data_IF_729811053644
#
_entry.id   IF_729811053644
#
_cell.length_a   1.000
_cell.length_b   1.000
_cell.length_c   1.000
_cell.angle_alpha   90.00
_cell.angle_beta   90.00
_cell.angle_gamma   90.00
#
_symmetry.space_group_name_H-M   'P 1'
#
loop_
_entity.id
_entity.type
_entity.pdbx_description
1 polymer ?
#
# COMPACT_ATOMS: atom_id res chain seq x y z
N UNK A 1 -84.45 -61.27 -21.93
CA UNK A 1 -84.84 -59.43 -20.79
C UNK A 1 -83.32 -59.08 -20.79
N UNK A 2 -83.46 -57.79 -21.32
CA UNK A 2 -82.39 -56.89 -21.16
C UNK A 2 -81.31 -56.69 -20.06
N UNK A 3 -80.38 -56.50 -19.67
CA UNK A 3 -79.60 -56.02 -18.95
C UNK A 3 -78.63 -55.38 -18.18
N UNK A 4 -78.33 -54.51 -17.39
CA UNK A 4 -77.78 -53.85 -17.07
C UNK A 4 -76.11 -53.77 -16.66
N UNK A 5 -75.42 -53.21 -17.97
CA UNK A 5 -74.11 -52.98 -16.94
C UNK A 5 -73.70 -51.63 -16.32
N UNK A 6 -73.10 -52.22 -15.13
CA UNK A 6 -72.44 -50.73 -14.41
C UNK A 6 -70.83 -50.86 -14.88
N UNK A 7 -70.34 -49.12 -14.87
CA UNK A 7 -69.02 -49.19 -14.40
C UNK A 7 -68.38 -49.54 -12.76
N UNK A 8 -66.92 -49.77 -12.86
CA UNK A 8 -66.41 -50.21 -11.69
C UNK A 8 -66.92 -49.06 -10.62
N UNK A 9 -66.82 -48.13 -10.54
CA UNK A 9 -67.43 -47.02 -9.71
C UNK A 9 -69.33 -46.86 -9.47
N UNK A 10 -69.92 -48.13 -9.67
CA UNK A 10 -71.30 -48.47 -9.96
C UNK A 10 -72.29 -47.79 -10.67
N UNK A 11 -71.87 -46.86 -11.50
CA UNK A 11 -72.36 -45.86 -12.72
C UNK A 11 -72.87 -46.99 -13.64
N UNK A 12 -74.35 -46.68 -14.22
CA UNK A 12 -74.91 -47.21 -14.92
C UNK A 12 -73.95 -46.68 -16.15
N UNK A 13 -73.65 -47.98 -16.88
CA UNK A 13 -72.82 -47.49 -18.64
C UNK A 13 -74.00 -47.48 -19.69
N UNK A 14 -74.73 -48.74 -19.41
CA UNK A 14 -75.59 -49.01 -20.60
C UNK A 14 -76.69 -50.23 -20.27
N UNK A 15 -77.90 -49.98 -20.69
CA UNK A 15 -78.60 -51.30 -20.87
C UNK A 15 -78.60 -51.77 -22.20
N UNK A 16 -78.19 -53.35 -21.95
CA UNK A 16 -78.71 -54.42 -23.42
C UNK A 16 -79.58 -54.80 -23.56
N UNK A 17 -80.17 -54.48 -24.84
CA UNK A 17 -81.82 -55.59 -25.21
C UNK A 17 -81.12 -56.47 -26.02
N UNK A 18 -82.09 -57.56 -25.93
CA UNK A 18 -81.78 -59.04 -26.29
C UNK A 18 -81.88 -58.61 -27.79
N UNK A 19 -81.31 -59.53 -28.38
CA UNK A 19 -80.94 -59.60 -30.20
C UNK A 19 -80.64 -58.11 -30.52
N UNK A 20 -79.80 -57.18 -30.14
CA UNK A 20 -79.29 -56.16 -29.71
C UNK A 20 -77.64 -56.44 -29.79
N UNK A 21 -76.56 -55.22 -30.32
CA UNK A 21 -75.58 -54.79 -30.03
C UNK A 21 -75.52 -53.31 -29.59
N UNK A 22 -75.05 -53.57 -28.30
CA UNK A 22 -74.67 -51.44 -27.58
C UNK A 22 -73.27 -51.69 -27.99
N UNK A 23 -73.37 -50.32 -28.28
CA UNK A 23 -72.09 -49.85 -29.26
C UNK A 23 -71.78 -48.57 -28.68
N UNK A 24 -72.39 -48.16 -27.39
CA UNK A 24 -71.55 -47.06 -26.75
C UNK A 24 -70.22 -46.87 -26.26
N UNK A 25 -69.38 -47.96 -26.19
CA UNK A 25 -68.20 -47.94 -25.96
C UNK A 25 -67.47 -48.56 -26.85
N UNK A 26 -66.03 -48.24 -27.14
CA UNK A 26 -65.12 -49.13 -28.24
C UNK A 26 -65.10 -50.82 -28.07
N UNK A 27 -65.66 -51.16 -26.55
CA UNK A 27 -65.94 -52.18 -26.66
C UNK A 27 -67.86 -53.03 -26.96
N UNK A 28 -67.78 -53.53 -28.27
CA UNK A 28 -69.35 -53.53 -28.51
C UNK A 28 -69.75 -54.51 -27.32
N UNK A 29 -71.19 -54.35 -26.66
CA UNK A 29 -71.56 -55.01 -25.56
C UNK A 29 -73.12 -56.02 -26.29
N UNK A 30 -72.73 -57.56 -26.59
CA UNK A 30 -73.73 -58.26 -26.89
C UNK A 30 -75.21 -58.54 -26.09
N UNK A 31 -75.56 -58.34 -26.79
CA UNK A 31 -77.18 -58.74 -26.34
C UNK A 31 -77.52 -60.08 -26.19
N UNK A 32 -78.10 -60.59 -24.83
CA UNK A 32 -78.75 -62.13 -25.30
C UNK A 32 -79.56 -62.52 -26.59
N UNK A 33 -78.62 -63.82 -27.21
CA UNK A 33 -79.32 -64.37 -27.93
C UNK A 33 -79.19 -63.65 -29.31
N UNK A 34 -77.93 -62.55 -29.27
CA UNK A 34 -77.55 -61.84 -30.81
C UNK A 34 -77.46 -63.15 -31.65
N UNK A 35 -77.55 -63.30 -33.02
CA UNK A 35 -77.06 -64.15 -34.05
C UNK A 35 -75.41 -63.33 -34.30
N UNK A 36 -74.21 -63.79 -34.12
CA UNK A 36 -73.06 -63.67 -34.18
C UNK A 36 -72.46 -63.30 -33.54
N UNK A 37 -72.67 -63.29 -32.02
CA UNK A 37 -71.98 -62.87 -30.70
C UNK A 37 -70.93 -63.61 -30.61
N UNK A 38 -70.40 -64.76 -31.23
CA UNK A 38 -68.68 -65.01 -30.91
C UNK A 38 -68.06 -64.34 -31.83
N UNK A 39 -68.06 -64.06 -32.93
CA UNK A 39 -67.42 -62.74 -33.63
C UNK A 39 -66.73 -61.82 -32.85
N UNK A 40 -67.95 -61.39 -32.99
CA UNK A 40 -67.68 -59.85 -31.52
C UNK A 40 -67.39 -59.60 -30.43
N UNK A 41 -67.27 -61.10 -29.64
CA UNK A 41 -66.28 -60.96 -28.41
C UNK A 41 -65.27 -61.59 -28.78
N UNK A 42 -65.34 -62.18 -29.77
CA UNK A 42 -63.16 -62.51 -30.03
C UNK A 42 -62.20 -61.31 -30.78
N UNK A 43 -63.48 -60.23 -31.19
CA UNK A 43 -62.62 -59.13 -31.65
C UNK A 43 -62.85 -58.24 -30.25
N UNK A 44 -63.42 -58.09 -29.47
CA UNK A 44 -63.44 -57.57 -28.63
C UNK A 44 -62.52 -57.87 -27.40
N UNK A 45 -61.76 -59.22 -27.65
CA UNK A 45 -60.58 -60.01 -26.75
C UNK A 45 -59.50 -59.42 -27.33
N UNK A 46 -59.00 -59.46 -28.46
CA UNK A 46 -58.41 -58.94 -29.85
C UNK A 46 -57.82 -57.54 -29.42
N UNK A 47 -59.03 -56.51 -29.13
CA UNK A 47 -59.06 -54.79 -28.87
C UNK A 47 -58.54 -54.96 -27.71
N UNK A 48 -58.75 -55.39 -26.47
CA UNK A 48 -58.14 -55.52 -25.20
C UNK A 48 -56.34 -55.97 -25.42
N UNK A 49 -56.24 -56.98 -25.67
CA UNK A 49 -54.89 -57.39 -25.69
C UNK A 49 -53.97 -57.08 -26.40
N UNK A 50 -54.16 -55.67 -27.85
CA UNK A 50 -53.25 -54.90 -28.51
C UNK A 50 -53.87 -53.22 -28.17
N UNK A 51 -54.60 -53.60 -26.73
CA UNK A 51 -54.55 -52.16 -26.50
C UNK A 51 -55.41 -51.01 -27.03
N UNK A 52 -55.97 -51.21 -27.92
CA UNK A 52 -56.96 -50.90 -28.82
C UNK A 52 -55.44 -50.34 -29.89
N UNK A 53 -54.76 -50.40 -30.74
CA UNK A 53 -53.88 -50.33 -31.15
C UNK A 53 -54.15 -49.90 -32.29
N UNK A 54 -53.87 -48.67 -33.04
CA UNK A 54 -54.54 -47.77 -33.78
C UNK A 54 -53.84 -46.12 -34.11
N UNK A 55 -53.84 -45.55 -35.07
CA UNK A 55 -53.15 -44.32 -35.68
C UNK A 55 -54.41 -43.42 -35.48
N UNK A 56 -55.87 -43.60 -35.03
CA UNK A 56 -56.77 -42.66 -34.75
C UNK A 56 -56.86 -43.16 -33.11
N UNK A 57 -57.38 -42.03 -32.73
CA UNK A 57 -57.81 -42.21 -31.10
C UNK A 57 -59.13 -43.25 -31.20
N UNK A 58 -59.34 -44.06 -30.18
CA UNK A 58 -60.42 -44.99 -29.81
C UNK A 58 -62.01 -43.39 -29.99
N UNK A 59 -62.81 -44.07 -31.22
CA UNK A 59 -63.98 -42.54 -30.72
C UNK A 59 -64.63 -42.65 -29.93
N UNK A 60 -64.83 -43.54 -28.43
CA UNK A 60 -66.03 -44.07 -27.74
C UNK A 60 -65.64 -44.15 -26.40
N UNK A 61 -64.39 -43.85 -26.25
CA UNK A 61 -63.47 -43.97 -25.19
C UNK A 61 -64.19 -43.87 -23.68
N UNK A 62 -63.87 -44.50 -22.81
CA UNK A 62 -64.10 -44.88 -21.16
C UNK A 62 -63.30 -43.95 -20.25
N UNK A 63 -63.20 -43.00 -19.36
CA UNK A 63 -62.42 -43.14 -18.59
C UNK A 63 -61.59 -44.30 -18.00
N UNK A 64 -60.43 -43.88 -18.00
CA UNK A 64 -58.95 -44.89 -17.84
C UNK A 64 -58.89 -45.71 -19.19
N UNK A 65 -59.22 -46.05 -20.03
CA UNK A 65 -59.40 -46.56 -21.10
C UNK A 65 -57.57 -46.99 -21.51
N UNK A 66 -57.32 -47.78 -22.44
CA UNK A 66 -55.30 -47.68 -22.47
C UNK A 66 -55.78 -47.70 -23.96
N UNK A 67 -54.90 -47.01 -24.65
CA UNK A 67 -54.79 -46.99 -26.69
C UNK A 67 -53.40 -46.96 -26.29
N UNK A 68 -52.66 -47.70 -27.80
CA UNK A 68 -51.40 -47.83 -28.29
C UNK A 68 -51.64 -46.61 -29.27
N UNK A 69 -51.26 -45.60 -29.58
CA UNK A 69 -50.86 -44.77 -30.83
C UNK A 69 -49.73 -45.19 -31.57
N UNK A 70 -50.05 -45.39 -32.60
CA UNK A 70 -49.10 -46.47 -33.50
C UNK A 70 -48.71 -45.26 -34.50
N UNK A 71 -48.86 -44.40 -34.51
CA UNK A 71 -48.30 -43.11 -35.46
C UNK A 71 -47.45 -42.60 -34.47
N UNK A 72 -47.27 -42.93 -33.51
CA UNK A 72 -46.33 -42.05 -32.35
C UNK A 72 -45.90 -42.80 -31.48
N UNK A 73 -46.07 -43.99 -31.23
CA UNK A 73 -45.45 -45.41 -30.68
C UNK A 73 -45.63 -45.40 -29.15
N UNK A 74 -46.54 -44.55 -29.19
CA UNK A 74 -46.77 -44.01 -27.19
C UNK A 74 -47.89 -44.92 -26.51
N UNK A 75 -48.02 -45.44 -25.48
CA UNK A 75 -49.10 -45.72 -24.73
C UNK A 75 -49.75 -44.53 -24.27
N UNK A 76 -51.20 -44.51 -23.90
CA UNK A 76 -51.72 -43.87 -23.98
C UNK A 76 -52.95 -43.95 -23.05
N UNK A 77 -53.74 -43.35 -22.16
CA UNK A 77 -54.60 -42.88 -21.88
C UNK A 77 -56.08 -41.89 -21.52
N UNK A 78 -56.91 -42.40 -21.50
CA UNK A 78 -58.31 -41.33 -21.35
C UNK A 78 -58.60 -40.90 -19.84
N UNK A 79 -58.32 -39.63 -19.76
CA UNK A 79 -58.42 -38.94 -18.11
C UNK A 79 -60.22 -38.77 -17.73
N UNK A 80 -60.69 -38.98 -18.95
CA UNK A 80 -61.86 -38.42 -19.22
C UNK A 80 -62.46 -37.38 -19.80
N UNK A 81 -61.51 -36.58 -20.25
CA UNK A 81 -61.72 -35.82 -21.40
C UNK A 81 -60.86 -35.38 -22.60
N UNK A 82 -59.34 -36.33 -22.46
CA UNK A 82 -58.75 -36.37 -23.18
C UNK A 82 -57.89 -37.23 -23.28
N UNK A 83 -57.30 -37.95 -24.04
CA UNK A 83 -56.54 -38.84 -24.06
C UNK A 83 -54.59 -38.26 -23.62
N UNK A 84 -54.02 -38.95 -22.46
CA UNK A 84 -52.79 -38.37 -22.23
C UNK A 84 -51.72 -39.86 -22.27
N UNK A 85 -50.41 -39.17 -22.17
CA UNK A 85 -49.19 -39.86 -22.69
C UNK A 85 -48.92 -40.78 -21.38
N UNK A 86 -48.77 -41.88 -21.37
CA UNK A 86 -48.08 -42.47 -20.15
C UNK A 86 -46.57 -42.64 -19.64
N UNK A 87 -46.24 -41.94 -18.79
CA UNK A 87 -45.05 -41.44 -18.12
C UNK A 87 -43.85 -41.54 -19.20
N UNK A 88 -43.11 -40.35 -19.50
CA UNK A 88 -41.96 -40.27 -20.56
C UNK A 88 -41.96 -38.49 -20.95
N UNK A 89 -40.40 -38.49 -21.22
CA UNK A 89 -40.30 -36.75 -21.82
C UNK A 89 -40.76 -36.94 -23.58
N UNK A 90 -41.58 -35.87 -23.37
CA UNK A 90 -42.01 -35.58 -24.99
C UNK A 90 -40.78 -35.20 -26.00
N UNK A 91 -40.35 -35.96 -26.92
CA UNK A 91 -39.46 -35.74 -27.82
C UNK A 91 -39.75 -34.97 -29.16
N UNK A 92 -39.10 -33.94 -29.03
CA UNK A 92 -39.33 -32.68 -30.51
C UNK A 92 -38.15 -31.45 -30.19
N UNK A 93 -38.19 -31.31 -31.49
CA UNK A 93 -37.08 -30.18 -32.11
C UNK A 93 -38.08 -28.85 -31.36
N UNK A 94 -39.04 -28.56 -30.94
CA UNK A 94 -39.63 -27.46 -30.93
C UNK A 94 -40.83 -28.20 -29.58
N UNK A 95 -40.67 -26.78 -28.59
CA UNK A 95 -41.64 -27.33 -27.05
C UNK A 95 -43.16 -27.68 -27.09
N UNK A 96 -43.56 -28.70 -26.92
CA UNK A 96 -44.40 -29.57 -27.23
C UNK A 96 -45.89 -29.16 -26.29
N UNK A 97 -46.82 -28.52 -27.08
CA UNK A 97 -48.06 -28.29 -26.54
C UNK A 97 -49.14 -28.99 -25.56
N UNK A 98 -49.70 -28.27 -24.86
CA UNK A 98 -51.05 -29.49 -23.83
C UNK A 98 -50.31 -30.48 -22.59
N UNK A 99 -49.31 -29.74 -22.23
CA UNK A 99 -48.45 -30.71 -21.00
C UNK A 99 -48.64 -30.30 -20.07
N UNK A 100 -48.94 -30.96 -18.52
CA UNK A 100 -49.24 -30.79 -17.35
C UNK A 100 -48.10 -30.68 -16.48
N UNK A 101 -48.28 -29.82 -15.43
CA UNK A 101 -47.09 -29.48 -14.55
C UNK A 101 -46.02 -30.92 -14.42
N UNK A 102 -44.83 -31.00 -14.26
CA UNK A 102 -43.93 -32.16 -13.79
C UNK A 102 -43.84 -33.00 -15.40
N UNK A 103 -44.70 -32.69 -16.47
CA UNK A 103 -43.84 -33.44 -17.49
C UNK A 103 -42.94 -33.24 -18.27
N UNK A 104 -42.05 -33.42 -18.62
CA UNK A 104 -40.74 -34.17 -19.26
C UNK A 104 -40.58 -33.53 -20.89
N UNK A 105 -39.75 -32.61 -21.16
CA UNK A 105 -39.77 -32.67 -22.59
C UNK A 105 -38.01 -32.84 -22.93
N UNK A 106 -37.73 -33.54 -23.64
CA UNK A 106 -36.45 -33.77 -24.42
C UNK A 106 -36.56 -32.56 -26.03
N UNK A 107 -35.78 -31.75 -26.13
CA UNK A 107 -35.37 -30.92 -26.75
C UNK A 107 -34.47 -31.11 -28.13
N UNK A 108 -34.53 -31.99 -29.06
CA UNK A 108 -33.43 -32.47 -30.02
C UNK A 108 -32.55 -31.99 -30.17
N UNK A 109 -33.24 -30.60 -30.88
CA UNK A 109 -32.03 -29.77 -31.32
C UNK A 109 -30.96 -28.96 -30.94
N UNK A 110 -31.10 -28.64 -29.67
CA UNK A 110 -30.22 -28.33 -28.18
C UNK A 110 -30.08 -29.80 -27.71
N UNK A 111 -30.11 -30.73 -27.59
CA UNK A 111 -30.45 -31.97 -26.66
C UNK A 111 -30.47 -32.01 -25.36
N UNK A 112 -31.31 -30.98 -24.96
CA UNK A 112 -31.33 -30.26 -23.70
C UNK A 112 -32.86 -31.50 -23.29
N UNK A 113 -33.29 -31.35 -21.81
CA UNK A 113 -33.96 -31.91 -20.98
C UNK A 113 -35.44 -30.93 -20.39
N UNK A 114 -36.01 -30.54 -20.07
CA UNK A 114 -37.32 -29.44 -19.95
C UNK A 114 -37.68 -30.10 -18.98
N UNK A 115 -38.44 -29.38 -17.75
CA UNK A 115 -39.55 -29.85 -16.99
C UNK A 115 -40.94 -28.61 -17.23
N UNK A 116 -42.01 -29.17 -17.34
CA UNK A 116 -42.95 -27.89 -17.85
C UNK A 116 -43.59 -27.81 -16.09
N UNK A 117 -43.30 -26.46 -15.89
CA UNK A 117 -43.66 -26.20 -14.58
C UNK A 117 -45.27 -25.54 -14.21
N UNK A 118 -45.87 -25.86 -15.23
CA UNK A 118 -47.52 -25.44 -15.55
C UNK A 118 -47.71 -24.23 -16.44
N UNK A 119 -46.30 -22.88 -16.53
CA UNK A 119 -46.12 -22.33 -17.40
C UNK A 119 -45.63 -22.30 -18.83
N UNK A 120 -44.18 -22.54 -17.95
CA UNK A 120 -43.13 -23.17 -19.20
C UNK A 120 -42.32 -24.03 -18.81
N UNK A 121 -41.64 -24.05 -19.53
CA UNK A 121 -40.62 -25.00 -20.13
C UNK A 121 -39.11 -24.58 -19.16
N UNK A 122 -38.97 -25.54 -17.71
CA UNK A 122 -37.32 -25.03 -16.96
C UNK A 122 -36.48 -26.16 -17.73
N UNK A 123 -35.04 -25.72 -17.89
CA UNK A 123 -34.33 -26.20 -18.11
C UNK A 123 -33.87 -27.02 -17.01
N UNK A 124 -34.11 -28.76 -17.32
CA UNK A 124 -33.06 -29.50 -16.05
C UNK A 124 -31.81 -29.60 -16.35
N UNK A 125 -31.12 -29.62 -17.50
CA UNK A 125 -29.93 -29.99 -18.30
C UNK A 125 -29.69 -30.95 -19.67
N UNK A 126 -28.81 -30.98 -19.94
CA UNK A 126 -27.45 -30.33 -19.84
C UNK A 126 -27.43 -28.66 -20.57
N UNK A 127 -26.72 -27.45 -20.04
CA UNK A 127 -26.33 -26.51 -20.38
C UNK A 127 -26.01 -26.18 -22.02
N UNK A 128 -26.38 -26.75 -23.01
CA UNK A 128 -25.24 -26.51 -24.28
C UNK A 128 -25.02 -24.97 -24.66
N UNK A 129 -23.65 -25.07 -24.68
CA UNK A 129 -23.07 -23.25 -24.71
C UNK A 129 -22.27 -23.45 -25.79
N UNK A 130 -22.28 -24.27 -26.79
CA UNK A 130 -21.65 -24.14 -27.88
C UNK A 130 -20.64 -25.39 -28.30
N UNK A 131 -19.50 -25.99 -29.07
CA UNK A 131 -18.86 -27.45 -29.56
C UNK A 131 -17.83 -27.52 -28.40
N UNK A 132 -17.86 -27.15 -26.99
CA UNK A 132 -17.26 -27.77 -26.13
C UNK A 132 -18.12 -27.51 -25.06
N UNK A 133 -17.71 -28.30 -23.60
CA UNK A 133 -17.98 -28.16 -22.08
C UNK A 133 -17.98 -26.87 -21.77
N UNK A 134 -19.29 -26.44 -21.35
CA UNK A 134 -18.81 -24.94 -20.82
C UNK A 134 -19.89 -24.90 -19.64
N UNK A 135 -19.54 -25.56 -18.27
CA UNK A 135 -20.18 -25.62 -17.01
C UNK A 135 -19.15 -25.71 -15.73
N UNK A 136 -19.95 -25.25 -14.44
CA UNK A 136 -18.89 -25.88 -13.50
C UNK A 136 -19.32 -27.10 -12.60
N UNK A 137 -18.41 -27.55 -12.55
CA UNK A 137 -18.26 -29.40 -12.79
C UNK A 137 -17.72 -29.45 -11.20
N UNK A 138 -18.10 -30.44 -10.45
CA UNK A 138 -17.57 -30.68 -9.24
C UNK A 138 -16.29 -31.75 -9.67
N UNK A 139 -14.88 -31.63 -9.12
CA UNK A 139 -14.32 -32.58 -9.78
C UNK A 139 -13.09 -33.15 -8.40
N UNK A 140 -12.62 -34.43 -8.63
CA UNK A 140 -11.74 -34.73 -7.65
C UNK A 140 -10.21 -35.00 -8.41
N UNK A 141 -9.47 -34.17 -7.58
CA UNK A 141 -7.87 -33.61 -7.99
C UNK A 141 -7.26 -34.53 -6.63
N UNK A 142 -6.14 -35.27 -7.10
CA UNK A 142 -4.91 -36.29 -6.13
C UNK A 142 -4.48 -34.93 -5.93
N UNK A 143 -3.67 -34.80 -4.52
CA UNK A 143 -2.82 -33.72 -4.28
C UNK A 143 -1.27 -34.65 -4.50
N UNK A 144 -0.11 -34.35 -4.19
CA UNK A 144 1.32 -34.59 -4.00
C UNK A 144 1.34 -35.73 -2.83
N UNK A 145 0.15 -35.84 -1.67
CA UNK A 145 0.55 -36.31 -0.67
C UNK A 145 -0.65 -37.64 -1.00
N UNK A 146 -1.04 -37.83 -1.86
CA UNK A 146 -1.81 -39.02 -2.27
C UNK A 146 -3.52 -38.75 -1.73
N UNK A 147 -3.78 -37.44 -1.70
CA UNK A 147 -5.17 -37.23 -0.88
C UNK A 147 -5.81 -37.01 -1.82
N UNK A 148 -7.28 -37.52 -1.94
CA UNK A 148 -8.30 -37.04 -2.68
C UNK A 148 -8.90 -35.70 -2.40
N UNK A 149 -8.65 -34.54 -2.93
CA UNK A 149 -9.28 -33.34 -2.86
C UNK A 149 -10.68 -33.09 -3.51
N UNK A 150 -11.42 -32.40 -3.20
CA UNK A 150 -12.74 -32.21 -4.14
C UNK A 150 -13.02 -30.66 -4.72
N UNK A 151 -12.68 -30.14 -5.43
CA UNK A 151 -12.37 -28.72 -6.09
C UNK A 151 -13.92 -28.49 -7.42
N UNK A 152 -14.14 -27.25 -7.35
CA UNK A 152 -15.45 -27.08 -8.49
C UNK A 152 -14.48 -26.49 -9.80
N UNK A 153 -14.66 -27.15 -10.98
CA UNK A 153 -13.71 -26.34 -11.90
C UNK A 153 -14.88 -25.70 -12.73
N UNK A 154 -14.36 -24.39 -13.02
CA UNK A 154 -15.07 -23.67 -13.98
C UNK A 154 -14.34 -23.93 -15.35
N UNK A 155 -14.98 -24.77 -16.38
CA UNK A 155 -14.87 -25.28 -17.87
C UNK A 155 -15.64 -24.35 -18.91
N UNK A 156 -14.92 -23.28 -19.83
CA UNK A 156 -15.51 -23.39 -20.69
C UNK A 156 -14.55 -23.90 -22.16
N UNK A 157 -15.51 -23.78 -23.01
CA UNK A 157 -14.85 -24.79 -24.08
C UNK A 157 -13.86 -25.83 -23.64
N UNK A 158 -14.08 -27.19 -22.91
CA UNK A 158 -13.01 -27.52 -22.67
C UNK A 158 -11.94 -27.22 -21.97
N UNK A 159 -11.83 -25.71 -21.61
CA UNK A 159 -10.45 -25.22 -21.09
C UNK A 159 -11.37 -24.87 -19.28
N UNK A 160 -10.63 -25.26 -18.79
CA UNK A 160 -10.95 -24.86 -17.08
C UNK A 160 -9.65 -22.87 -16.93
N UNK A 161 -10.83 -22.47 -16.44
CA UNK A 161 -9.96 -21.31 -16.07
C UNK A 161 -10.09 -20.83 -15.26
N UNK A 162 -10.62 -21.63 -13.75
CA UNK A 162 -10.65 -21.22 -12.61
C UNK A 162 -10.68 -22.49 -11.65
N UNK A 163 -10.44 -22.47 -10.18
CA UNK A 163 -10.60 -23.88 -9.34
C UNK A 163 -11.12 -22.82 -7.90
N UNK A 164 -11.72 -23.71 -7.33
CA UNK A 164 -12.49 -23.27 -6.01
C UNK A 164 -12.56 -24.71 -5.05
N UNK A 165 -11.41 -23.92 -4.48
CA UNK A 165 -11.09 -25.33 -3.35
C UNK A 165 -11.29 -24.39 -1.57
N UNK A 166 -11.70 -25.29 -0.40
CA UNK A 166 -12.19 -24.90 0.47
C UNK A 166 -10.54 -25.06 1.31
N UNK A 167 -9.45 -25.98 0.71
CA UNK A 167 -8.17 -26.07 1.29
C UNK A 167 -6.99 -25.49 0.50
N UNK A 168 -6.21 -25.18 0.81
CA UNK A 168 -4.90 -25.33 -0.18
C UNK A 168 -4.16 -26.52 -0.63
N UNK A 169 -3.56 -27.24 -1.62
CA UNK A 169 -2.69 -28.20 -1.92
C UNK A 169 -2.13 -27.94 -3.02
N UNK A 170 -0.95 -28.78 -3.07
CA UNK A 170 -0.33 -29.05 -4.57
C UNK A 170 -0.89 -29.98 -5.38
N UNK A 171 -1.43 -29.85 -6.40
CA UNK A 171 -1.96 -31.14 -7.68
C UNK A 171 -0.49 -31.64 -7.81
N UNK A 172 -1.17 -33.13 -7.85
CA UNK A 172 -0.01 -34.16 -8.15
C UNK A 172 -0.28 -34.82 -9.63
N UNK A 173 0.65 -33.79 -10.73
CA UNK A 173 0.43 -33.55 -12.10
C UNK A 173 1.10 -35.08 -12.45
N UNK A 174 1.72 -36.10 -11.91
CA UNK A 174 2.03 -37.46 -12.77
C UNK A 174 1.78 -38.52 -13.28
N UNK A 175 0.25 -37.98 -12.77
CA UNK A 175 -0.93 -38.92 -13.67
C UNK A 175 -1.57 -37.57 -14.39
N UNK A 176 -1.48 -38.17 -16.20
CA UNK A 176 -2.05 -36.90 -16.71
C UNK A 176 -3.42 -36.95 -16.76
N UNK A 177 -4.67 -37.89 -16.36
CA UNK A 177 -5.54 -37.83 -15.76
C UNK A 177 -6.15 -36.63 -14.94
N UNK A 178 -5.22 -36.77 -13.67
CA UNK A 178 -5.28 -36.00 -12.65
C UNK A 178 -4.95 -34.52 -12.64
N UNK A 179 -4.06 -33.92 -13.67
CA UNK A 179 -3.20 -33.09 -14.28
C UNK A 179 -4.85 -31.76 -14.60
N UNK A 180 -4.21 -30.45 -14.13
CA UNK A 180 -5.50 -29.69 -14.54
C UNK A 180 -4.14 -28.29 -16.00
N UNK A 181 -4.46 -28.49 -16.86
CA UNK A 181 -3.61 -27.63 -17.53
C UNK A 181 -3.75 -26.33 -16.63
N UNK A 182 -2.59 -25.43 -16.71
CA UNK A 182 -2.26 -24.32 -15.60
C UNK A 182 -1.96 -24.61 -14.67
N UNK A 183 -2.40 -25.17 -14.21
CA UNK A 183 -2.50 -25.22 -12.53
C UNK A 183 -1.20 -26.59 -12.29
N UNK A 184 -0.54 -26.09 -11.36
CA UNK A 184 0.10 -27.05 -9.77
C UNK A 184 -0.18 -27.26 -8.92
N UNK A 185 -0.88 -25.35 -7.97
CA UNK A 185 -1.18 -25.33 -6.92
C UNK A 185 -2.62 -24.97 -6.89
N UNK A 186 -2.90 -25.18 -6.03
CA UNK A 186 -4.70 -24.93 -5.95
C UNK A 186 -4.93 -23.99 -4.50
N UNK A 187 -4.83 -22.56 -4.45
CA UNK A 187 -4.93 -21.99 -3.21
C UNK A 187 -6.52 -22.35 -2.64
N UNK A 188 -6.71 -22.25 -1.18
CA UNK A 188 -7.91 -21.68 -0.94
C UNK A 188 -8.65 -20.68 -1.46
N UNK A 189 -9.73 -21.18 -1.10
CA UNK A 189 -10.91 -19.82 -2.17
C UNK A 189 -10.68 -20.33 -3.84
N UNK A 190 -10.91 -19.33 -4.81
CA UNK A 190 -10.54 -18.76 -5.86
C UNK A 190 -9.33 -18.88 -6.86
N UNK A 191 -8.93 -19.99 -7.20
CA UNK A 191 -7.49 -20.38 -8.20
C UNK A 191 -7.35 -19.50 -9.72
N UNK A 192 -6.81 -18.80 -10.08
CA UNK A 192 -6.76 -18.67 -11.57
C UNK A 192 -5.75 -19.37 -12.06
N UNK A 193 -6.31 -19.97 -13.68
CA UNK A 193 -5.49 -20.41 -14.46
C UNK A 193 -4.20 -19.48 -14.64
N UNK A 194 -2.76 -20.84 -14.67
CA UNK A 194 -1.88 -20.07 -14.78
C UNK A 194 -1.26 -19.00 -13.19
N UNK A 195 -2.01 -19.41 -12.12
CA UNK A 195 -1.60 -19.05 -10.67
C UNK A 195 -1.12 -19.72 -10.08
N UNK A 196 0.73 -19.78 -10.38
CA UNK A 196 1.50 -20.89 -10.57
C UNK A 196 2.29 -20.90 -9.31
N UNK A 197 3.04 -21.93 -8.33
CA UNK A 197 3.87 -21.90 -7.13
C UNK A 197 4.71 -20.96 -7.59
N UNK A 198 5.13 -21.47 -9.02
CA UNK A 198 6.89 -20.57 -9.14
C UNK A 198 7.01 -18.94 -9.64
N UNK A 199 5.73 -19.21 -9.36
CA UNK A 199 5.04 -17.17 -9.99
C UNK A 199 4.98 -16.46 -8.10
N UNK A 200 4.70 -17.45 -7.12
CA UNK A 200 4.53 -17.26 -6.10
C UNK A 200 2.80 -16.72 -5.69
N UNK A 201 2.19 -17.13 -6.57
CA UNK A 201 0.64 -16.73 -6.82
C UNK A 201 0.52 -15.91 -7.46
N UNK A 202 1.19 -15.57 -8.40
CA UNK A 202 0.49 -14.41 -9.69
C UNK A 202 0.35 -15.01 -10.51
N UNK A 203 -0.86 -14.70 -11.27
CA UNK A 203 -1.29 -15.50 -12.37
C UNK A 203 -0.32 -14.19 -13.96
N UNK A 204 0.55 -15.51 -14.65
CA UNK A 204 1.28 -14.90 -15.29
C UNK A 204 0.47 -15.26 -16.95
N UNK A 205 -0.78 -14.94 -17.08
CA UNK A 205 -1.76 -14.45 -18.30
C UNK A 205 -2.57 -13.44 -17.88
N UNK A 206 -3.91 -13.15 -19.25
CA UNK A 206 -4.93 -12.19 -18.82
C UNK A 206 -5.45 -12.50 -17.89
N UNK A 207 -5.72 -13.52 -17.38
CA UNK A 207 -6.64 -13.83 -16.11
C UNK A 207 -6.68 -12.89 -15.21
N UNK A 208 -7.56 -12.50 -14.66
CA UNK A 208 -7.80 -11.29 -13.48
C UNK A 208 -9.39 -11.10 -13.56
N UNK A 209 -9.85 -11.01 -12.03
CA UNK A 209 -10.87 -10.55 -12.04
C UNK A 209 -10.77 -9.36 -12.39
N UNK A 210 -11.72 -8.74 -13.59
CA UNK A 210 -12.45 -7.55 -13.69
C UNK A 210 -13.70 -6.84 -12.65
N UNK A 211 -13.60 -5.69 -12.65
CA UNK A 211 -14.35 -5.31 -11.47
C UNK A 211 -14.01 -4.15 -10.50
N UNK A 212 -15.06 -3.45 -9.68
CA UNK A 212 -14.85 -1.98 -8.69
C UNK A 212 -14.89 -3.26 -7.73
N UNK A 213 -13.56 -3.76 -6.94
CA UNK A 213 -13.90 -4.09 -5.41
C UNK A 213 -14.26 -3.12 -4.54
N UNK A 214 -15.49 -3.04 -3.82
CA UNK A 214 -15.70 -1.92 -3.06
C UNK A 214 -14.21 -1.63 -1.71
N UNK A 215 -13.75 -2.58 -1.96
CA UNK A 215 -12.51 -2.30 -0.66
C UNK A 215 -10.68 -2.05 -2.03
N UNK A 216 -10.98 -2.08 -3.04
CA UNK A 216 -9.19 -1.83 -3.98
C UNK A 216 -9.04 -0.99 -3.80
N UNK A 217 -9.94 0.48 -3.82
CA UNK A 217 -9.47 1.39 -3.27
C UNK A 217 -8.75 2.06 -2.02
N UNK A 218 -8.53 0.78 -0.69
CA UNK A 218 -8.73 0.85 0.36
C UNK A 218 -7.45 -0.75 0.66
N UNK A 219 -6.32 -0.38 0.72
CA UNK A 219 -5.37 -1.68 1.54
C UNK A 219 -5.38 -1.14 2.95
N UNK A 220 -5.90 -2.56 3.05
CA UNK A 220 -5.99 -3.00 4.58
C UNK A 220 -7.06 -1.94 5.10
N UNK A 221 -7.77 -1.17 4.93
CA UNK A 221 -9.01 -0.21 4.88
C UNK A 221 -8.85 1.07 4.97
N UNK A 222 -7.15 1.15 4.62
CA UNK A 222 -7.11 2.72 4.60
C UNK A 222 -7.07 3.32 2.97
N UNK A 223 -7.62 4.19 2.56
CA UNK A 223 -7.03 4.66 1.54
C UNK A 223 -6.28 5.02 0.32
N UNK A 224 -6.32 5.04 -0.28
CA UNK A 224 -5.40 4.88 -1.78
C UNK A 224 -4.37 6.09 -1.59
N UNK A 225 -5.14 6.94 -1.50
CA UNK A 225 -4.51 8.74 -1.23
C UNK A 225 -3.83 8.69 -0.07
N UNK A 226 -4.12 7.79 1.85
CA UNK A 226 -3.03 7.88 2.57
C UNK A 226 -1.87 7.14 2.61
N UNK A 227 -1.35 6.51 1.61
CA UNK A 227 -0.23 6.19 1.35
C UNK A 227 1.36 6.91 0.80
N UNK A 228 1.91 7.41 1.44
CA UNK A 228 3.23 7.66 1.05
C UNK A 228 4.09 6.30 -0.10
N UNK A 229 4.09 7.01 -1.23
CA UNK A 229 4.77 6.24 -2.50
C UNK A 229 5.76 6.21 -2.73
N UNK A 230 6.93 5.93 -3.30
CA UNK A 230 8.46 5.89 -3.58
C UNK A 230 8.37 5.61 -5.26
N UNK A 231 7.96 6.53 -6.23
CA UNK A 231 8.03 6.69 -7.70
C UNK A 231 8.34 7.05 -7.99
N UNK A 232 9.66 6.40 -8.89
CA UNK A 232 11.16 6.55 -9.62
C UNK A 232 10.89 7.62 -10.29
N UNK A 233 11.65 9.58 -10.09
CA UNK A 233 10.76 9.77 -10.73
C UNK A 233 10.05 10.96 -10.89
N UNK A 234 8.94 10.90 -9.72
CA UNK A 234 7.94 12.05 -9.06
C UNK A 234 8.58 11.83 -7.57
N UNK A 235 9.20 13.10 -6.85
CA UNK A 235 9.22 13.56 -6.16
C UNK A 235 7.71 13.36 -5.20
N UNK A 236 7.81 12.31 -3.22
CA UNK A 236 7.04 12.78 -2.54
C UNK A 236 7.16 13.96 -2.21
N UNK A 237 5.63 14.66 -2.47
CA UNK A 237 5.58 15.93 -1.87
C UNK A 237 4.26 15.77 -0.47
N UNK A 238 5.11 16.47 0.47
CA UNK A 238 3.97 17.03 1.63
C UNK A 238 3.63 18.42 1.65
N UNK A 239 2.50 18.47 1.50
CA UNK A 239 1.63 19.49 1.41
C UNK A 239 1.38 20.22 2.99
N UNK A 240 1.46 19.53 4.07
CA UNK A 240 1.11 19.69 5.60
C UNK A 240 2.67 19.11 6.04
N UNK A 241 2.69 20.02 7.97
CA UNK A 241 3.86 19.57 8.65
C UNK A 241 3.74 18.26 8.77
N UNK A 242 4.75 17.60 8.31
CA UNK A 242 4.87 15.95 8.64
C UNK A 242 5.95 16.00 9.99
N UNK A 243 5.58 15.25 10.58
CA UNK A 243 5.61 14.82 11.79
C UNK A 243 6.98 13.38 12.07
N UNK A 244 7.80 13.37 12.80
CA UNK A 244 8.13 11.70 12.67
C UNK A 244 8.49 11.90 14.88
N UNK A 245 7.67 10.55 15.10
CA UNK A 245 7.20 10.46 16.35
C UNK A 245 8.60 9.86 16.84
N UNK A 246 9.24 9.33 16.43
CA UNK A 246 10.58 8.81 17.23
C UNK A 246 11.41 9.56 17.19
N UNK A 247 12.27 9.32 18.30
CA UNK A 247 13.91 9.87 18.35
C UNK A 247 14.30 9.57 17.12
N UNK A 248 14.43 8.22 16.57
CA UNK A 248 15.35 8.30 15.66
C UNK A 248 15.31 8.79 14.51
N UNK A 249 14.56 9.86 14.17
CA UNK A 249 14.34 10.41 13.45
C UNK A 249 14.12 10.38 11.85
N UNK A 250 15.02 10.79 10.92
CA UNK A 250 15.32 10.85 9.35
C UNK A 250 16.70 10.74 9.67
N UNK A 251 16.58 9.46 8.07
CA UNK A 251 18.17 9.47 7.17
C UNK A 251 17.95 9.74 6.02
N UNK A 252 19.10 10.32 5.59
CA UNK A 252 19.12 11.17 4.11
C UNK A 252 20.14 10.64 3.39
N UNK A 253 19.85 10.39 2.11
CA UNK A 253 21.02 10.02 1.34
C UNK A 253 21.14 8.25 1.28
N UNK A 254 21.64 7.90 -0.13
CA UNK A 254 22.38 6.24 -0.51
C UNK A 254 23.67 5.97 0.80
N UNK A 255 22.98 5.16 1.45
CA UNK A 255 23.96 4.89 2.33
C UNK A 255 23.53 5.77 3.63
N UNK A 256 22.34 6.32 4.31
CA UNK A 256 22.19 7.12 5.10
C UNK A 256 22.96 8.31 5.51
N UNK A 257 23.95 9.04 5.52
CA UNK A 257 24.80 9.91 5.31
C UNK A 257 24.65 10.95 6.41
N UNK A 258 23.25 11.96 6.35
CA UNK A 258 22.59 12.77 6.88
C UNK A 258 21.64 12.49 7.98
N UNK A 259 21.76 12.39 8.91
CA UNK A 259 20.15 12.24 10.34
C UNK A 259 20.48 13.59 10.71
N UNK A 260 18.90 13.43 10.87
CA UNK A 260 18.39 14.53 11.79
C UNK A 260 17.90 14.14 12.54
N UNK A 261 17.55 13.57 14.17
CA UNK A 261 17.64 12.95 15.29
C UNK A 261 17.87 13.97 16.69
N UNK A 262 16.65 12.87 17.56
CA UNK A 262 16.83 13.47 18.94
C UNK A 262 17.81 12.27 19.75
N UNK A 263 18.61 13.09 20.49
CA UNK A 263 19.37 12.47 21.37
C UNK A 263 19.12 12.45 23.06
N UNK A 264 19.20 11.94 23.76
CA UNK A 264 18.72 11.92 25.17
C UNK A 264 17.68 12.16 25.46
N UNK A 265 16.40 11.58 25.15
CA UNK A 265 15.33 12.29 24.89
C UNK A 265 14.49 13.63 24.46
N UNK A 266 15.74 14.66 24.23
CA UNK A 266 15.41 16.39 24.11
C UNK A 266 16.79 17.35 23.48
N UNK A 267 17.52 16.30 23.22
CA UNK A 267 18.98 17.13 22.50
C UNK A 267 18.54 17.19 20.79
N UNK A 268 17.82 18.01 20.12
CA UNK A 268 18.39 18.16 18.78
C UNK A 268 19.95 17.71 17.84
N UNK A 269 19.60 17.14 16.94
CA UNK A 269 21.22 16.53 16.85
C UNK A 269 20.97 16.39 14.96
N UNK A 270 21.93 17.36 14.54
CA UNK A 270 22.48 17.19 12.69
C UNK A 270 23.47 16.54 13.09
N UNK A 271 24.17 15.06 12.12
CA UNK A 271 24.96 14.15 11.80
C UNK A 271 24.91 13.59 10.55
N UNK A 272 26.69 14.08 10.34
CA UNK A 272 27.04 12.86 9.09
C UNK A 272 27.46 11.55 9.53
N UNK A 273 26.58 10.93 9.31
CA UNK A 273 26.76 9.27 9.63
C UNK A 273 28.38 8.43 8.98
N UNK A 274 28.60 9.24 8.02
CA UNK A 274 29.32 8.35 6.70
C UNK A 274 30.77 9.25 6.50
N UNK A 275 30.65 10.72 6.12
CA UNK A 275 31.71 11.61 6.06
C UNK A 275 32.33 12.55 7.51
N UNK A 276 32.99 12.79 7.53
CA UNK A 276 33.40 13.91 8.15
C UNK A 276 33.18 15.17 8.18
N UNK A 277 32.19 15.93 7.31
CA UNK A 277 32.41 17.23 6.90
C UNK A 277 30.22 17.82 7.30
N UNK A 278 30.15 18.31 7.79
CA UNK A 278 28.59 18.98 7.75
C UNK A 278 29.09 20.65 6.37
N UNK A 279 28.05 20.85 5.53
CA UNK A 279 28.37 22.29 5.35
C UNK A 279 27.17 22.94 5.36
N UNK A 280 27.38 24.51 5.47
CA UNK A 280 26.12 24.87 5.37
C UNK A 280 26.29 25.92 3.95
N UNK A 281 25.60 25.80 3.17
CA UNK A 281 25.07 26.69 2.38
C UNK A 281 24.14 27.62 1.65
N UNK A 282 24.06 28.71 1.64
CA UNK A 282 22.95 29.76 1.25
C UNK A 282 23.26 30.22 -0.22
N UNK A 283 21.66 30.64 -0.41
CA UNK A 283 21.99 31.12 -1.96
C UNK A 283 22.35 32.80 -1.84
N UNK A 284 23.10 33.13 -2.40
CA UNK A 284 23.50 34.44 -2.96
C UNK A 284 22.00 35.47 -3.48
N UNK A 285 21.86 36.73 -3.19
CA UNK A 285 20.56 37.31 -3.79
C UNK A 285 20.89 37.41 -5.14
N UNK A 286 19.96 36.61 -6.00
CA UNK A 286 20.59 36.79 -7.47
C UNK A 286 21.40 35.87 -7.79
N UNK A 287 21.77 35.02 -7.09
CA UNK A 287 23.22 34.42 -7.39
C UNK A 287 22.63 32.68 -7.38
N UNK A 288 24.03 31.65 -7.15
CA UNK A 288 24.14 30.62 -7.45
C UNK A 288 24.02 30.48 -5.45
N UNK A 289 23.94 28.84 -5.79
CA UNK A 289 24.06 28.67 -4.21
C UNK A 289 25.92 28.40 -3.64
N UNK A 290 25.77 29.06 -2.70
CA UNK A 290 27.50 29.38 -1.95
C UNK A 290 27.09 28.92 -0.65
N UNK A 291 29.10 28.06 -0.30
CA UNK A 291 29.34 27.51 0.83
C UNK A 291 29.72 28.58 1.29
N UNK A 292 29.39 28.39 3.16
CA UNK A 292 29.38 29.44 3.89
C UNK A 292 30.15 29.20 4.66
N UNK A 293 29.95 28.19 5.35
CA UNK A 293 30.90 27.54 6.91
C UNK A 293 30.82 25.98 6.17
N UNK A 294 31.82 25.49 6.67
CA UNK A 294 32.20 23.59 6.87
C UNK A 294 32.60 23.48 8.29
N UNK A 295 31.64 22.45 8.92
CA UNK A 295 32.23 22.02 10.17
C UNK A 295 32.78 20.68 10.00
N UNK A 296 33.93 20.70 10.62
CA UNK A 296 34.73 19.48 10.50
C UNK A 296 35.18 18.92 11.77
N UNK A 297 35.18 17.62 12.15
CA UNK A 297 36.06 17.37 13.39
C UNK A 297 37.02 18.39 13.73
N UNK A 298 36.78 19.01 15.01
CA UNK A 298 37.44 19.73 15.48
C UNK A 298 38.07 21.68 14.88
N UNK A 299 36.96 22.07 14.09
CA UNK A 299 37.20 23.21 12.66
C UNK A 299 35.81 23.13 13.01
N UNK A 300 36.20 24.95 12.84
CA UNK A 300 34.65 25.35 11.76
C UNK A 300 35.42 26.34 10.96
N UNK A 301 35.39 26.13 9.78
CA UNK A 301 36.19 26.44 8.44
C UNK A 301 35.46 27.69 8.03
N UNK A 302 35.39 28.76 7.14
CA UNK A 302 34.77 29.47 6.10
C UNK A 302 34.50 28.45 4.90
N UNK A 303 33.47 28.56 4.49
CA UNK A 303 33.02 27.93 3.19
C UNK A 303 34.21 28.75 2.16
N UNK A 304 33.94 27.34 1.56
CA UNK A 304 35.19 27.68 -0.28
C UNK A 304 34.51 28.21 -1.53
N UNK A 305 35.29 29.04 -1.45
CA UNK A 305 34.99 29.96 -3.20
C UNK A 305 36.11 28.94 -4.16
N UNK A 306 37.14 28.23 -3.89
CA UNK A 306 37.33 27.49 -5.17
C UNK A 306 37.87 26.60 -4.75
N UNK A 307 37.88 25.30 -5.06
CA UNK A 307 38.60 24.26 -4.73
C UNK A 307 40.04 24.31 -5.85
N UNK A 308 40.22 24.69 -6.63
CA UNK A 308 41.31 24.62 -7.64
C UNK A 308 42.35 26.22 -8.03
N UNK A 309 42.75 26.51 -6.98
CA UNK A 309 43.00 26.82 -6.03
C UNK A 309 42.25 26.47 -4.96
N UNK A 310 42.66 25.88 -3.87
CA UNK A 310 41.95 26.20 -2.45
C UNK A 310 42.13 27.94 -1.76
N UNK A 311 40.62 28.46 -2.06
CA UNK A 311 40.58 29.50 -1.43
C UNK A 311 38.97 29.62 -0.77
N UNK A 312 39.13 30.00 0.58
CA UNK A 312 38.00 30.15 1.34
C UNK A 312 37.73 31.75 1.65
N UNK A 313 36.30 31.75 1.94
CA UNK A 313 36.04 32.99 1.87
C UNK A 313 35.83 34.02 2.66
N UNK A 314 35.92 34.99 2.41
CA UNK A 314 36.24 36.25 3.77
C UNK A 314 34.69 35.66 4.57
N UNK A 315 34.57 35.63 5.65
CA UNK A 315 33.38 35.31 6.21
C UNK A 315 33.25 36.75 7.62
N UNK A 316 32.59 37.37 8.25
CA UNK A 316 32.05 38.19 9.26
C UNK A 316 31.42 37.15 10.36
N UNK A 317 31.87 36.75 11.50
CA UNK A 317 31.48 36.56 12.64
C UNK A 317 30.72 38.05 13.58
N UNK A 318 29.28 38.03 13.25
CA UNK A 318 28.68 39.00 13.41
C UNK A 318 28.83 40.68 12.18
N UNK A 319 28.37 41.82 12.71
CA UNK A 319 28.46 42.80 11.98
C UNK A 319 28.45 44.19 12.72
N UNK A 320 28.96 45.08 12.13
CA UNK A 320 28.78 46.56 13.27
C UNK A 320 27.10 46.92 13.35
N UNK A 321 26.27 45.97 13.49
CA UNK A 321 24.92 46.50 13.52
C UNK A 321 24.26 45.73 14.02
N UNK A 322 24.85 44.12 14.23
CA UNK A 322 24.29 43.01 14.74
C UNK A 322 25.38 42.32 14.98
N UNK A 323 26.15 42.68 16.30
CA UNK A 323 27.60 41.83 16.55
C UNK A 323 26.68 40.87 17.61
N UNK A 324 27.73 39.85 17.98
CA UNK A 324 27.76 38.71 19.07
C UNK A 324 28.06 39.87 20.18
N UNK A 325 26.90 39.45 21.49
CA UNK A 325 27.51 40.47 22.28
C UNK A 325 29.03 39.65 23.11
N UNK A 326 28.90 38.56 23.44
CA UNK A 326 30.17 38.01 24.02
C UNK A 326 30.80 36.41 23.06
N UNK A 327 32.22 36.64 22.56
CA UNK A 327 32.41 35.69 21.93
C UNK A 327 33.62 35.22 22.89
N UNK A 328 33.47 33.68 23.32
CA UNK A 328 33.94 32.82 24.70
C UNK A 328 34.95 32.07 23.93
N UNK A 329 36.53 32.56 23.93
CA UNK A 329 37.44 31.63 23.00
C UNK A 329 38.70 31.46 24.21
N UNK A 330 39.30 30.22 24.25
CA UNK A 330 40.39 30.43 24.67
C UNK A 330 41.75 30.90 24.28
N UNK A 331 41.53 31.06 23.52
CA UNK A 331 42.60 32.17 22.53
C UNK A 331 41.83 32.75 21.03
N UNK A 332 42.51 33.98 21.20
CA UNK A 332 42.36 34.82 19.76
C UNK A 332 43.75 34.78 18.92
N UNK A 333 43.62 34.47 18.21
CA UNK A 333 44.84 34.12 16.88
C UNK A 333 44.66 35.25 15.84
N UNK A 334 45.23 36.70 15.74
CA UNK A 334 44.95 37.69 14.66
C UNK A 334 45.39 39.20 14.92
N UNK A 335 44.88 39.47 14.33
CA UNK A 335 44.91 41.61 14.66
C UNK A 335 43.45 41.48 15.36
N UNK A 336 43.46 42.40 15.96
CA UNK A 336 42.30 43.44 16.92
C UNK A 336 42.42 44.88 16.36
N UNK A 337 41.36 44.98 15.90
CA UNK A 337 41.64 46.29 15.58
C UNK A 337 41.26 47.41 16.64
N UNK A 338 40.04 47.00 17.78
CA UNK A 338 39.79 47.40 19.30
C UNK A 338 39.72 46.64 20.10
N UNK A 339 40.76 47.05 21.18
CA UNK A 339 40.31 46.81 22.23
C UNK A 339 40.29 47.57 23.18
N UNK A 340 38.55 47.12 24.36
CA UNK A 340 38.60 48.22 25.32
C UNK A 340 39.40 48.12 26.46
N UNK A 341 39.82 47.41 26.88
CA UNK A 341 40.80 46.83 28.07
C UNK A 341 41.27 45.54 27.79
N UNK A 342 42.27 45.65 28.92
CA UNK A 342 43.48 44.53 28.86
C UNK A 342 43.32 43.34 30.31
N UNK A 343 42.44 42.83 30.83
CA UNK A 343 42.59 41.97 32.19
C UNK A 343 44.02 41.61 32.53
N UNK A 344 44.77 41.72 33.45
CA UNK A 344 45.49 41.11 34.11
C UNK A 344 45.32 41.29 35.79
N UNK A 345 45.72 39.82 36.01
CA UNK A 345 45.05 39.02 37.39
C UNK A 345 44.01 39.48 37.47
N UNK A 346 42.91 39.66 36.84
CA UNK A 346 41.38 39.59 37.31
C UNK A 346 41.64 41.33 37.16
N UNK A 347 42.44 42.09 36.81
CA UNK A 347 41.87 43.20 36.78
C UNK A 347 41.95 43.99 35.80
N UNK A 348 40.95 44.92 35.33
CA UNK A 348 40.57 45.68 34.26
C UNK A 348 41.39 46.88 34.03
N UNK A 349 42.03 46.71 33.12
CA UNK A 349 43.21 47.68 32.68
C UNK A 349 42.74 48.65 30.94
N UNK A 350 42.74 49.59 31.47
CA UNK A 350 41.80 50.22 30.44
C UNK A 350 43.02 51.21 30.24
N UNK A 351 43.63 51.45 28.73
CA UNK A 351 44.70 52.63 28.01
C UNK A 351 44.26 53.78 29.00
N UNK A 352 45.09 54.72 29.33
CA UNK A 352 45.21 55.88 29.94
C UNK A 352 46.08 57.16 28.92
N UNK A 353 45.85 58.03 28.40
CA UNK A 353 47.18 58.86 28.35
C UNK A 353 46.98 59.71 28.91
N UNK A 354 48.10 59.35 30.24
CA UNK A 354 47.88 60.54 31.37
C UNK A 354 48.88 62.31 31.00
N UNK A 355 49.03 63.18 31.64
CA UNK A 355 49.75 63.94 31.29
C UNK A 355 51.06 63.93 32.19
N UNK A 356 51.81 65.16 32.17
CA UNK A 356 53.02 64.48 32.46
C UNK A 356 53.53 64.98 33.94
N UNK A 357 54.10 63.51 34.74
CA UNK A 357 54.30 63.89 35.90
C UNK A 357 52.85 62.98 36.78
N UNK A 358 51.62 63.08 35.88
CA UNK A 358 50.36 62.19 36.28
C UNK A 358 50.51 60.71 35.93
N UNK A 359 49.69 60.00 36.84
CA UNK A 359 49.22 58.32 35.86
C UNK A 359 48.06 58.07 36.89
N UNK A 360 47.34 57.63 36.28
CA UNK A 360 46.09 56.80 36.64
C UNK A 360 45.93 55.21 36.95
N UNK A 361 45.69 55.30 38.57
CA UNK A 361 45.91 53.63 39.07
C UNK A 361 45.24 52.80 38.39
N UNK A 362 45.33 51.67 38.17
CA UNK A 362 44.54 50.28 37.26
C UNK A 362 44.43 50.97 36.05
N UNK A 363 45.52 51.22 35.11
CA UNK A 363 45.03 51.12 34.00
C UNK A 363 46.86 50.76 33.25
N UNK A 364 46.45 51.20 31.68
CA UNK A 364 47.53 50.67 30.79
C UNK A 364 48.21 51.74 30.32
N UNK A 365 49.13 52.78 30.63
CA UNK A 365 49.79 53.51 30.12
C UNK A 365 50.08 53.76 28.43
N UNK A 366 49.38 54.61 27.87
CA UNK A 366 49.64 54.67 26.29
C UNK A 366 50.28 55.99 25.85
N UNK A 367 50.47 56.05 24.93
CA UNK A 367 51.14 57.31 24.11
C UNK A 367 50.36 57.98 23.96
N UNK A 368 50.81 59.82 24.19
CA UNK A 368 49.70 60.55 23.85
C UNK A 368 49.73 61.01 22.17
N UNK A 369 49.20 62.08 21.63
CA UNK A 369 48.84 62.55 20.35
C UNK A 369 50.46 63.30 19.56
N UNK A 370 51.62 63.21 20.85
CA UNK A 370 52.77 63.62 20.36
C UNK A 370 53.73 62.49 20.50
N UNK A 371 53.33 61.33 20.82
CA UNK A 371 53.84 60.28 21.20
C UNK A 371 54.77 59.90 22.36
N UNK A 372 54.68 60.81 23.45
CA UNK A 372 55.22 60.71 24.71
C UNK A 372 54.11 59.67 25.36
N UNK A 373 54.79 58.77 26.47
CA UNK A 373 54.41 57.82 27.28
C UNK A 373 54.10 58.64 28.73
N UNK A 374 53.09 58.34 29.39
CA UNK A 374 53.35 59.40 30.73
C UNK A 374 53.12 58.28 31.78
N UNK A 375 53.54 57.88 33.03
CA UNK A 375 53.22 57.68 34.09
C UNK A 375 53.76 58.44 35.39
N UNK A 376 53.02 58.00 36.67
CA UNK A 376 53.38 58.16 37.71
C UNK A 376 55.07 57.70 38.31
N UNK A 377 55.46 56.75 37.91
CA UNK A 377 56.40 55.89 37.98
C UNK A 377 56.88 54.85 37.07
N UNK A 378 57.74 54.59 36.20
CA UNK A 378 58.53 53.46 35.67
C UNK A 378 59.43 52.79 37.10
N UNK A 379 58.84 52.24 37.23
CA UNK A 379 59.92 51.31 37.97
C UNK A 379 60.63 50.26 37.69
N UNK A 380 61.80 50.32 37.21
CA UNK A 380 62.66 49.31 36.11
C UNK A 380 64.29 49.99 35.81
N UNK A 381 64.82 49.43 35.49
CA UNK A 381 66.76 49.57 35.26
C UNK A 381 66.31 50.35 33.83
N UNK A 382 66.48 51.75 33.62
CA UNK A 382 66.53 52.13 32.37
C UNK A 382 67.94 52.15 31.90
N UNK A 383 68.22 51.37 30.70
CA UNK A 383 69.55 50.84 30.01
C UNK A 383 70.60 52.04 29.80
N UNK A 384 70.14 53.16 28.95
CA UNK A 384 70.36 54.71 28.90
C UNK A 384 69.24 55.65 28.77
N UNK A 385 69.25 57.05 29.12
CA UNK A 385 68.95 57.93 29.20
C UNK A 385 69.47 58.94 28.40
N UNK A 386 68.24 59.89 26.96
CA UNK A 386 69.04 60.88 26.41
C UNK A 386 69.32 61.91 26.51
N UNK A 387 68.61 62.20 28.21
CA UNK A 387 68.78 63.22 29.18
C UNK A 387 68.35 63.03 30.38
N UNK A 388 69.29 62.72 31.19
CA UNK A 388 69.24 62.20 32.74
C UNK A 388 69.68 63.52 32.90
N UNK A 389 68.49 64.48 33.82
CA UNK A 389 69.11 65.19 34.79
C UNK A 389 69.19 64.65 36.28
N UNK A 390 70.76 64.41 36.65
CA UNK A 390 71.11 63.59 37.96
C UNK A 390 70.68 64.68 38.98
N UNK A 391 70.05 64.85 39.75
CA UNK A 391 70.02 65.70 40.82
C UNK A 391 71.18 65.57 41.61
N UNK A 392 72.38 66.60 41.12
CA UNK A 392 73.58 67.03 41.85
C UNK A 392 73.19 66.63 43.01
N UNK A 393 73.57 66.09 44.10
CA UNK A 393 73.43 66.41 45.60
C UNK A 393 74.78 66.90 45.76
N UNK A 394 75.13 67.93 45.76
CA UNK A 394 76.47 68.71 46.02
C UNK A 394 76.56 68.81 47.25
N UNK A 395 78.10 67.93 47.86
CA UNK A 395 78.51 67.89 49.31
C UNK A 395 78.68 69.56 49.72
N UNK A 396 78.60 69.82 51.66
CA UNK A 396 79.15 70.80 51.63
C UNK A 396 79.59 70.29 52.92
N UNK A 397 80.99 71.03 53.44
CA UNK A 397 81.68 71.15 55.02
C UNK A 397 80.50 70.74 55.97
N UNK A 398 79.24 71.08 56.14
CA UNK A 398 78.91 71.50 57.31
C UNK A 398 77.01 72.04 56.72
N UNK A 399 76.34 72.02 57.32
CA UNK A 399 75.10 72.77 57.67
C UNK A 399 75.43 73.88 57.63
N UNK A 400 74.62 74.31 56.85
CA UNK A 400 74.56 76.20 56.48
C UNK A 400 73.58 76.47 56.90
N UNK A 401 73.29 77.83 57.37
CA UNK A 401 72.12 78.33 58.45
C UNK A 401 70.99 78.79 56.85
N UNK A 402 69.81 78.58 56.72
CA UNK A 402 68.81 79.02 55.86
C UNK A 402 68.99 80.62 55.04
N UNK A 403 69.38 81.16 54.15
CA UNK A 403 69.32 82.17 53.30
C UNK A 403 71.18 82.20 53.08
N UNK A 404 72.01 81.31 52.92
CA UNK A 404 73.31 81.41 52.83
C UNK A 404 73.32 81.10 51.06
N UNK A 405 73.82 82.33 50.49
CA UNK A 405 74.34 81.84 49.11
C UNK A 405 75.46 80.80 48.92
N UNK A 406 75.02 80.19 48.34
CA UNK A 406 76.14 78.57 48.09
C UNK A 406 76.99 78.72 46.53
N UNK A 407 77.83 78.47 46.42
CA UNK A 407 78.71 78.08 45.13
C UNK A 407 79.62 77.05 45.01
N UNK A 408 79.66 76.32 43.61
CA UNK A 408 80.24 75.30 43.96
C UNK A 408 81.69 75.67 44.12
N UNK A 409 82.83 75.31 44.77
CA UNK A 409 84.04 75.76 44.86
C UNK A 409 84.90 74.64 44.25
N UNK A 410 85.89 74.80 44.81
CA UNK A 410 87.47 73.49 44.19
C UNK A 410 87.33 72.84 45.44
N UNK A 411 87.39 72.95 46.42
CA UNK A 411 88.08 72.44 48.08
C UNK A 411 87.76 70.84 47.67
N UNK A 412 88.45 70.14 48.62
CA UNK A 412 88.67 68.38 48.19
C UNK A 412 87.69 67.62 48.54
N UNK A 413 87.24 68.29 49.83
CA UNK A 413 86.37 68.07 50.96
C UNK A 413 84.93 67.64 50.38
N UNK A 414 84.31 68.72 49.96
CA UNK A 414 83.31 69.60 50.00
C UNK A 414 82.76 69.62 48.49
N UNK A 415 82.03 69.83 47.78
CA UNK A 415 81.43 70.49 46.39
C UNK A 415 81.20 71.74 45.93
N UNK A 416 80.45 72.10 47.53
CA UNK A 416 79.50 73.27 47.43
C UNK A 416 80.10 74.22 48.81
N UNK A 417 80.37 75.77 49.04
CA UNK A 417 80.33 76.11 49.94
C UNK A 417 79.65 78.11 49.73
N UNK A 418 79.90 78.44 51.04
CA UNK A 418 79.68 79.87 50.66
C UNK A 418 79.95 80.76 49.30
N UNK A 419 79.08 80.79 48.93
CA UNK A 419 79.53 82.59 48.24
C UNK A 419 80.23 83.25 48.72
N UNK A 420 81.72 83.93 48.11
CA UNK A 420 82.11 85.23 48.52
C UNK A 420 81.60 86.47 47.92
N UNK A 421 80.98 87.47 48.54
CA UNK A 421 80.71 88.44 47.55
C UNK A 421 81.67 89.65 46.99
#
# INVERSE_FOLDING_TARGET
MAYTINKYDTTQLTIVQDGTIDQTTDIKLVGKNYAGYGEIQNENFVFLLENFAGANQPPRAIQGQIWFDTANSKLKFYDGGKWRTTGGAEISATAPAGLSTGDFWWDTTNQQLYAYNGTDFVLVGPQDAGTGITQMTSKTVLDTGSISRSVIAATVNDDVQFLISPVEFTIDSTDAQNAISGFDVVRQGVTLKNTQSATAGVTSTDHQFHGTASNALKLNGISASNYVTANPGAPTVFTEITNFQTDAGIAIGAGLDLKLFIENDNEGVIQNSQGDEIKFRVKESGGANVNVVDIRPGSILPGIQSTSPTVYRSIDIGSMTAPFDDVYAGNFWGISEKASALIVGGNTRVGSVDSSGTGTGNTVAVRDGSGNLNAVLFQGTATSARYADLAEIYTTAKEHPVGTAMAICTDEDHEAGPANA
#
